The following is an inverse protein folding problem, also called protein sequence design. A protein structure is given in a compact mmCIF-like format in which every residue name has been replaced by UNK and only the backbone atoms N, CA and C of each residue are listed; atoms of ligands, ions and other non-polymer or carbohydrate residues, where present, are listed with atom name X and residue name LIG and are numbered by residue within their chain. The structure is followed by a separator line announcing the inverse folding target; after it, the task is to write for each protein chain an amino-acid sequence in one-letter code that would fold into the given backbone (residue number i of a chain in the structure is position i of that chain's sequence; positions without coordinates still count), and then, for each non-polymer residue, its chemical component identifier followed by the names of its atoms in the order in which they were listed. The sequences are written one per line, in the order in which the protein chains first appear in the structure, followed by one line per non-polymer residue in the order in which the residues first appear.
data_IF_098291852138
#
_entry.id   IF_098291852138
#
_cell.length_a   1.000
_cell.length_b   1.000
_cell.length_c   1.000
_cell.angle_alpha   90.00
_cell.angle_beta   90.00
_cell.angle_gamma   90.00
#
_symmetry.space_group_name_H-M   'P 1'
#
loop_
_entity.id
_entity.type
_entity.pdbx_description
1 polymer ?
#
# COMPACT_ATOMS: atom_id res chain seq x y z
N UNK A 1 4.08 -0.67 15.13
CA UNK A 1 3.02 -1.52 14.26
C UNK A 1 3.62 -1.99 12.94
N UNK A 2 3.94 -2.79 12.32
CA UNK A 2 3.96 -3.14 10.86
C UNK A 2 3.17 -3.57 9.74
N UNK A 3 3.58 -3.40 8.67
CA UNK A 3 2.85 -4.12 7.79
C UNK A 3 3.93 -4.64 6.78
N UNK A 4 3.73 -5.83 6.46
CA UNK A 4 4.10 -6.35 4.89
C UNK A 4 2.88 -7.02 3.94
N UNK A 5 3.41 -7.33 2.56
CA UNK A 5 2.39 -7.76 1.71
C UNK A 5 2.75 -8.63 0.70
N UNK A 6 1.92 -9.36 0.22
CA UNK A 6 1.75 -10.80 -0.60
C UNK A 6 2.03 -10.82 -1.52
N UNK A 7 2.75 -11.62 -2.72
CA UNK A 7 2.46 -11.67 -4.30
C UNK A 7 0.70 -12.47 -4.25
N UNK A 8 0.33 -12.61 -3.57
CA UNK A 8 -1.27 -13.14 -3.98
C UNK A 8 -2.51 -11.77 -3.32
N UNK A 9 -1.83 -11.00 -3.18
CA UNK A 9 -2.98 -9.43 -2.62
C UNK A 9 -2.68 -9.77 -0.91
N UNK A 10 -2.34 -10.25 -0.30
CA UNK A 10 -1.87 -10.50 0.86
C UNK A 10 -1.69 -9.65 1.53
N UNK A 11 -1.98 -8.81 2.74
CA UNK A 11 -1.69 -7.73 3.83
C UNK A 11 -1.68 -8.63 5.27
N UNK A 12 -0.63 -8.78 5.71
CA UNK A 12 -0.24 -8.77 6.98
C UNK A 12 0.20 -7.84 7.93
N UNK A 13 -0.86 -7.31 9.11
CA UNK A 13 -0.41 -6.32 10.07
C UNK A 13 0.30 -6.92 11.30
N UNK A 14 1.06 -6.05 11.84
CA UNK A 14 1.55 -6.73 13.01
C UNK A 14 1.35 -5.55 14.43
N UNK A 15 0.38 -5.72 15.23
CA UNK A 15 0.33 -4.77 16.52
C UNK A 15 0.49 -5.33 17.94
N UNK A 16 1.54 -4.90 18.51
CA UNK A 16 2.32 -5.55 19.53
C UNK A 16 2.43 -7.08 19.12
N UNK A 17 1.99 -7.92 19.69
CA UNK A 17 1.82 -9.64 19.66
C UNK A 17 0.62 -10.08 18.78
N UNK A 18 -0.21 -8.79 18.40
CA UNK A 18 -1.99 -9.27 17.63
C UNK A 18 -0.92 -9.66 15.83
N UNK A 19 -1.58 -10.31 15.37
CA UNK A 19 -1.33 -10.68 13.77
C UNK A 19 -2.71 -10.46 13.35
N UNK A 20 -3.05 -9.88 12.61
CA UNK A 20 -4.53 -9.65 11.34
C UNK A 20 -3.42 -9.79 9.81
N UNK A 21 -5.07 -10.01 9.35
CA UNK A 21 -5.03 -10.73 7.81
C UNK A 21 -5.88 -10.08 6.84
N UNK A 22 -5.81 -9.34 5.68
CA UNK A 22 -6.27 -8.71 5.20
C UNK A 22 -5.99 -9.40 3.63
N UNK A 23 -6.92 -9.12 2.50
CA UNK A 23 -6.50 -8.81 1.19
C UNK A 23 -6.94 -7.99 0.61
N UNK A 24 -6.29 -7.34 -0.36
CA UNK A 24 -7.05 -6.31 -1.52
C UNK A 24 -7.42 -7.54 -2.84
N UNK A 25 -8.20 -6.35 -2.56
CA UNK A 25 -9.13 -7.10 -4.17
C UNK A 25 -9.35 -5.98 -5.08
N UNK A 26 -9.10 -6.23 -6.72
CA UNK A 26 -9.15 -7.95 -6.83
C UNK A 26 -7.33 -8.07 -6.56
N UNK A 27 -7.36 -9.41 -6.70
CA UNK A 27 -5.70 -10.44 -6.11
C UNK A 27 -5.13 -10.11 -7.30
N UNK A 28 -4.11 -9.49 -6.94
CA UNK A 28 -2.72 -8.92 -7.88
C UNK A 28 -1.52 -9.15 -6.68
N UNK A 29 -0.45 -9.62 -7.45
CA UNK A 29 0.42 -9.29 -6.72
C UNK A 29 1.48 -8.21 -5.97
N UNK A 30 1.53 -7.61 -4.62
CA UNK A 30 2.01 -6.73 -4.17
C UNK A 30 3.34 -6.58 -3.54
N UNK A 31 3.97 -5.70 -3.95
CA UNK A 31 5.45 -5.73 -3.98
C UNK A 31 6.27 -4.75 -2.86
N UNK A 32 5.32 -3.57 -2.35
CA UNK A 32 5.55 -2.50 -1.51
C UNK A 32 4.16 -2.34 -0.61
N UNK A 33 4.94 -2.27 0.77
CA UNK A 33 3.91 -1.58 1.63
C UNK A 33 4.73 -0.12 2.79
N UNK A 34 3.91 0.66 3.33
CA UNK A 34 4.36 1.36 4.41
C UNK A 34 2.90 1.96 4.40
N UNK A 35 3.65 2.71 5.74
CA UNK A 35 2.44 3.20 7.17
C UNK A 35 2.37 4.79 7.05
N UNK A 36 1.72 5.37 6.66
CA UNK A 36 2.31 6.83 7.24
C UNK A 36 1.95 7.44 8.58
N UNK A 37 1.77 8.79 8.82
CA UNK A 37 1.71 9.13 10.09
C UNK A 37 0.44 9.40 10.73
N UNK A 38 -0.32 9.17 9.66
CA UNK A 38 -1.54 9.11 10.59
C UNK A 38 -2.11 7.73 10.90
N UNK A 39 -1.04 6.90 10.43
CA UNK A 39 -1.20 4.71 10.64
C UNK A 39 -2.26 4.68 9.80
N UNK A 40 -2.42 4.75 8.63
CA UNK A 40 -2.77 4.35 7.15
C UNK A 40 -2.30 3.28 6.73
N UNK A 41 -2.11 1.97 6.23
CA UNK A 41 -1.66 1.09 5.70
C UNK A 41 -1.40 1.71 3.69
N UNK A 42 -0.34 1.86 3.50
CA UNK A 42 -0.09 1.83 1.92
C UNK A 42 0.26 0.42 1.50
N UNK A 43 0.17 -0.02 0.09
CA UNK A 43 0.39 -1.12 -0.55
C UNK A 43 0.88 -0.71 -2.23
N UNK A 44 1.84 -1.29 -2.82
CA UNK A 44 2.28 -1.17 -4.38
C UNK A 44 2.09 -1.90 -5.01
N UNK A 45 1.98 -2.35 -5.57
CA UNK A 45 2.10 -3.21 -7.10
C UNK A 45 2.56 -2.62 -8.65
N UNK A 46 2.55 -3.64 -9.24
CA UNK A 46 2.89 -2.80 -10.81
C UNK A 46 1.79 -2.39 -10.85
N UNK A 47 1.53 -0.73 -11.17
CA UNK A 47 0.40 -0.25 -12.03
C UNK A 47 -0.60 0.29 -11.15
N UNK A 48 -0.68 0.16 -9.78
CA UNK A 48 -0.95 0.95 -8.76
C UNK A 48 -0.67 0.89 -7.64
N UNK A 49 -1.10 1.75 -6.64
CA UNK A 49 -1.04 2.39 -5.46
C UNK A 49 -2.15 2.13 -4.47
N UNK A 50 -2.46 1.67 -3.53
CA UNK A 50 -4.08 1.74 -2.57
C UNK A 50 -3.49 2.11 -1.27
N UNK A 51 -4.73 2.60 -0.88
CA UNK A 51 -4.32 2.98 0.57
C UNK A 51 -5.35 2.48 1.33
N UNK A 52 -5.09 1.60 2.66
CA UNK A 52 -6.38 1.75 3.72
C UNK A 52 -7.26 2.66 4.31
N UNK A 53 -8.08 2.89 4.48
CA UNK A 53 -9.29 3.53 4.97
C UNK A 53 -10.11 3.06 6.12
N UNK A 54 -10.46 3.74 7.37
CA UNK A 54 -11.25 2.94 7.94
C UNK A 54 -10.46 2.92 9.42
N UNK A 55 -9.54 3.29 9.95
CA UNK A 55 -8.32 2.79 11.10
C UNK A 55 -8.14 1.70 10.89
N UNK A 56 -7.04 1.22 11.73
CA UNK A 56 -5.93 0.26 11.95
C UNK A 56 -6.92 -1.12 12.67
N UNK A 57 -6.39 -2.57 12.41
CA UNK A 57 -7.24 -3.68 12.50
C UNK A 57 -7.22 -4.21 13.97
N UNK A 58 -7.72 -4.37 14.45
CA UNK A 58 -9.34 -4.88 13.97
C UNK A 58 -10.13 -4.01 13.58
N UNK A 59 -10.39 -2.78 13.54
CA UNK A 59 -11.05 -1.55 13.06
C UNK A 59 -11.44 -2.12 11.49
N UNK A 60 -12.68 -1.70 11.27
CA UNK A 60 -13.27 -2.05 9.83
C UNK A 60 -12.85 -0.90 8.46
N UNK A 61 -12.52 -1.92 8.12
CA UNK A 61 -11.44 -0.46 6.48
C UNK A 61 -11.47 -1.07 5.38
N UNK A 62 -11.37 -0.11 4.54
CA UNK A 62 -11.55 -0.63 2.87
C UNK A 62 -10.26 -0.27 2.64
N UNK A 63 -9.54 -1.44 1.66
CA UNK A 63 -8.31 -0.69 0.53
C UNK A 63 -9.05 -0.02 -0.85
N UNK A 64 -8.74 1.13 -1.05
CA UNK A 64 -9.13 2.28 -2.31
C UNK A 64 -7.92 2.14 -3.00
N UNK A 65 -7.88 1.71 -4.50
CA UNK A 65 -7.02 2.07 -5.24
C UNK A 65 -6.62 3.91 -5.48
N UNK A 66 -6.08 4.36 -5.42
CA UNK A 66 -5.44 5.93 -5.21
C UNK A 66 -5.18 5.94 -6.48
N UNK A 67 -3.93 5.30 -7.11
CA UNK A 67 -3.23 5.54 -8.49
C UNK A 67 -3.61 4.52 -9.49
N UNK A 68 -4.01 4.48 -10.47
CA UNK A 68 -3.74 3.32 -11.41
C UNK A 68 -3.22 3.70 -13.03
N UNK A 69 -2.35 3.00 -13.44
CA UNK A 69 -1.91 2.99 -14.79
C UNK A 69 -1.97 1.91 -15.28
N UNK A 70 -2.08 0.81 -16.23
CA UNK A 70 -2.05 -0.55 -16.62
C UNK A 70 -0.42 -0.21 -18.08
N UNK A 71 -0.41 1.10 -18.25
CA UNK A 71 0.92 0.57 -19.11
C UNK A 71 2.18 1.01 -18.46
N UNK A 72 2.16 0.85 -17.20
CA UNK A 72 2.75 0.89 -16.02
C UNK A 72 3.39 -1.07 -15.48
N UNK A 73 4.12 -1.40 -16.04
CA UNK A 73 4.26 -3.33 -15.42
C UNK A 73 5.34 -3.49 -14.58
N UNK A 74 5.71 -2.22 -14.42
CA UNK A 74 7.11 -2.63 -13.47
C UNK A 74 6.59 -2.31 -11.82
N UNK A 75 6.97 -3.79 -10.65
CA UNK A 75 6.37 -4.08 -9.73
C UNK A 75 6.98 -2.23 -9.00
N UNK A 76 6.11 -1.77 -7.54
CA UNK A 76 6.54 -0.47 -7.39
C UNK A 76 7.47 -1.90 -5.79
N UNK A 77 8.73 -1.10 -5.85
CA UNK A 77 9.82 -1.76 -5.31
C UNK A 77 9.98 -0.95 -3.86
N UNK A 78 9.53 0.49 -3.85
CA UNK A 78 10.00 1.14 -2.88
C UNK A 78 9.13 2.36 -2.40
N UNK A 79 8.14 2.29 -1.35
CA UNK A 79 7.23 3.37 -1.16
C UNK A 79 7.30 4.07 0.04
N UNK A 80 7.10 5.39 -0.26
CA UNK A 80 7.59 6.49 0.76
C UNK A 80 6.30 7.12 0.90
N UNK A 81 5.53 6.93 2.24
CA UNK A 81 4.11 8.09 2.29
C UNK A 81 4.59 8.67 3.68
N UNK A 82 4.45 10.10 3.45
CA UNK A 82 4.27 11.20 4.42
C UNK A 82 2.88 11.87 4.57
N UNK A 83 2.61 12.58 5.33
CA UNK A 83 1.29 14.24 5.40
C UNK A 83 1.34 14.66 4.31
N UNK A 84 1.97 14.68 3.44
CA UNK A 84 1.91 15.54 1.91
C UNK A 84 1.98 14.87 0.72
N UNK A 85 2.84 14.07 1.07
CA UNK A 85 2.93 13.35 -0.35
C UNK A 85 3.08 11.50 0.02
N UNK A 86 3.27 11.23 -1.46
CA UNK A 86 3.42 9.64 -1.70
C UNK A 86 4.47 9.61 -2.81
N UNK A 87 5.71 9.09 -2.57
CA UNK A 87 6.49 8.53 -3.34
C UNK A 87 6.51 7.20 -3.86
N UNK A 88 6.13 6.66 -5.10
CA UNK A 88 6.32 5.55 -5.08
C UNK A 88 7.80 5.23 -6.52
N UNK A 89 8.58 3.96 -6.27
CA UNK A 89 9.52 4.03 -7.26
C UNK A 89 9.63 2.23 -7.65
N UNK A 90 9.55 2.34 -9.00
CA UNK A 90 9.42 1.10 -9.86
C UNK A 90 10.68 0.37 -10.38
N UNK A 91 10.84 -1.10 -10.32
CA UNK A 91 12.26 -1.68 -10.25
C UNK A 91 12.68 -1.47 -11.44
N UNK A 92 12.16 -0.72 -12.69
CA UNK A 92 12.50 -0.45 -14.20
C UNK A 92 12.49 1.24 -13.88
N UNK A 93 12.75 1.60 -12.44
CA UNK A 93 13.48 3.36 -12.29
C UNK A 93 12.42 4.38 -12.53
N UNK A 94 10.75 3.99 -12.79
CA UNK A 94 10.20 4.61 -12.74
C UNK A 94 9.92 5.21 -11.54
N UNK A 95 9.20 6.68 -11.30
CA UNK A 95 9.06 7.39 -10.34
C UNK A 95 7.54 8.25 -10.36
N UNK A 96 6.30 7.75 -9.35
CA UNK A 96 5.38 7.89 -9.45
C UNK A 96 5.51 8.99 -8.04
N UNK A 97 4.63 10.47 -7.95
CA UNK A 97 4.63 11.20 -7.18
C UNK A 97 3.46 11.67 -7.14
N UNK A 98 2.62 11.86 -5.92
CA UNK A 98 1.38 12.40 -5.40
C UNK A 98 1.05 13.48 -4.27
N UNK A 99 0.26 13.71 -4.13
CA UNK A 99 -0.10 14.58 -2.58
C UNK A 99 -1.22 13.52 -2.02
N UNK A 100 -1.03 13.57 -0.88
CA UNK A 100 -1.91 12.97 0.52
C UNK A 100 -2.62 14.37 0.12
N UNK A 101 -4.05 14.50 -0.46
CA UNK A 101 -5.32 15.18 0.42
C UNK A 101 -6.28 14.51 0.80
N UNK A 102 -7.17 15.51 1.84
CA UNK A 102 -7.87 14.58 3.06
C UNK A 102 -9.10 14.04 2.61
#
# INVERSE_FOLDING_TARGET
MGIAVGADGSVVWRYGQSVFTEHIEPRRALSAASIDAEGRAWAGSAGRIWVRRGGIPPMAGTWECVWENDAWVGPVVSLFVDSEVVVAITADGGIIEGRVTG
#
